data_IF_984619172574
#
_entry.id   IF_984619172574
#
_cell.length_a   1.000
_cell.length_b   1.000
_cell.length_c   1.000
_cell.angle_alpha   90.00
_cell.angle_beta   90.00
_cell.angle_gamma   90.00
#
_symmetry.space_group_name_H-M   'P 1'
#
loop_
_entity.id
_entity.type
_entity.pdbx_description
1 polymer ?
#
# COMPACT_ATOMS: atom_id res chain seq x y z
N UNK A 1 -31.49 12.74 12.50
CA UNK A 1 -29.70 12.16 12.79
C UNK A 1 -29.42 13.71 13.51
N UNK A 2 -28.53 13.10 14.60
CA UNK A 2 -27.96 14.50 15.50
C UNK A 2 -26.63 14.93 15.02
N UNK A 3 -26.24 15.96 14.84
CA UNK A 3 -25.06 16.55 14.28
C UNK A 3 -23.91 16.32 15.04
N UNK A 4 -24.32 15.44 16.28
CA UNK A 4 -23.25 15.33 17.10
C UNK A 4 -22.85 13.99 17.03
N UNK A 5 -23.17 12.91 16.12
CA UNK A 5 -22.53 11.38 15.61
C UNK A 5 -21.75 11.72 14.56
N UNK A 6 -22.00 13.05 13.52
CA UNK A 6 -21.33 12.92 12.38
C UNK A 6 -19.92 13.88 12.49
N UNK A 7 -19.61 14.68 13.93
CA UNK A 7 -17.97 14.82 14.09
C UNK A 7 -16.84 13.46 13.93
N UNK A 8 -17.66 12.42 14.67
CA UNK A 8 -17.02 11.11 15.27
C UNK A 8 -16.13 10.79 13.80
N UNK A 9 -17.44 10.52 13.07
CA UNK A 9 -16.79 9.85 11.26
C UNK A 9 -15.75 11.08 10.88
N UNK A 10 -16.22 12.44 10.45
CA UNK A 10 -15.29 12.90 10.19
C UNK A 10 -13.96 13.16 10.56
N UNK A 11 -14.07 13.21 12.49
CA UNK A 11 -12.49 12.90 13.06
C UNK A 11 -11.45 11.39 12.53
N UNK A 12 -12.58 10.35 12.10
CA UNK A 12 -11.97 9.22 12.08
C UNK A 12 -11.03 9.25 10.64
N UNK A 13 -11.84 9.73 9.48
CA UNK A 13 -11.75 10.11 7.97
C UNK A 13 -10.41 10.82 8.04
N UNK A 14 -10.27 11.40 9.19
CA UNK A 14 -9.01 12.94 9.16
C UNK A 14 -8.00 11.96 9.69
N UNK A 15 -7.99 11.05 10.75
CA UNK A 15 -7.26 10.32 11.47
C UNK A 15 -6.63 9.08 10.23
N UNK A 16 -7.51 8.57 9.84
CA UNK A 16 -7.26 7.05 8.64
C UNK A 16 -6.23 8.15 7.79
N UNK A 17 -6.62 9.06 7.51
CA UNK A 17 -5.95 9.84 6.24
C UNK A 17 -4.19 10.82 6.61
N UNK A 18 -3.98 10.46 7.77
CA UNK A 18 -2.90 10.78 8.82
C UNK A 18 -1.91 10.37 8.64
N UNK A 19 -0.85 10.64 8.65
CA UNK A 19 0.63 10.02 8.22
C UNK A 19 1.04 9.43 10.06
N UNK A 20 -0.03 9.20 11.17
CA UNK A 20 -0.10 8.27 12.22
C UNK A 20 -0.07 7.27 12.27
N UNK A 21 -1.48 7.04 11.32
CA UNK A 21 -2.57 5.78 10.27
C UNK A 21 -0.96 5.12 9.57
N UNK A 22 -1.06 6.44 8.68
CA UNK A 22 -0.97 5.56 7.16
C UNK A 22 0.42 4.95 7.36
N UNK A 23 1.86 5.89 7.98
CA UNK A 23 3.22 5.21 8.03
C UNK A 23 3.41 3.92 8.89
N UNK A 24 2.61 3.77 9.60
CA UNK A 24 2.83 2.07 10.50
C UNK A 24 2.63 1.39 9.53
N UNK A 25 1.31 1.03 8.93
CA UNK A 25 0.44 0.24 8.58
C UNK A 25 1.05 0.06 7.01
N UNK A 26 1.48 0.93 6.42
CA UNK A 26 2.03 0.99 5.10
C UNK A 26 3.33 0.20 5.30
N UNK A 27 4.24 0.71 6.53
CA UNK A 27 5.63 0.18 6.70
C UNK A 27 4.95 -1.72 7.23
N UNK A 28 4.10 -2.11 8.01
CA UNK A 28 4.15 -3.43 8.34
C UNK A 28 3.43 -4.11 7.01
N UNK A 29 2.67 -3.67 6.00
CA UNK A 29 1.99 -4.01 4.77
C UNK A 29 3.07 -4.23 4.21
N UNK A 30 4.20 -3.64 3.82
CA UNK A 30 4.63 -3.62 2.52
C UNK A 30 5.98 -4.44 3.18
N UNK A 31 6.53 -4.93 4.07
CA UNK A 31 7.04 -6.00 5.24
C UNK A 31 6.97 -7.13 4.99
N UNK A 32 5.47 -7.17 5.65
CA UNK A 32 5.22 -8.54 5.88
C UNK A 32 3.92 -8.99 4.27
N UNK A 33 4.18 -8.63 3.39
CA UNK A 33 3.11 -8.79 2.27
C UNK A 33 4.15 -9.75 1.33
N UNK A 34 5.10 -9.84 1.13
CA UNK A 34 6.50 -10.45 0.61
C UNK A 34 5.93 -12.04 0.56
N UNK A 35 5.51 -12.69 1.88
CA UNK A 35 4.80 -13.96 1.94
C UNK A 35 3.06 -14.49 1.06
N UNK A 36 2.76 -13.55 0.59
CA UNK A 36 1.54 -13.50 0.33
C UNK A 36 1.69 -13.19 -1.74
N UNK A 37 2.00 -14.34 -2.14
CA UNK A 37 1.90 -14.98 -3.36
C UNK A 37 0.89 -15.02 -4.30
N UNK A 38 0.55 -14.36 -5.31
CA UNK A 38 -0.42 -13.91 -5.87
C UNK A 38 -0.63 -15.42 -6.38
N UNK A 39 0.50 -16.49 -7.17
CA UNK A 39 0.59 -17.18 -7.60
C UNK A 39 0.76 -18.52 -6.67
N UNK A 40 0.85 -18.62 -5.43
CA UNK A 40 0.91 -19.46 -4.71
C UNK A 40 -0.47 -19.64 -3.72
N UNK A 41 -1.11 -20.84 -3.82
CA UNK A 41 -2.55 -21.20 -2.86
C UNK A 41 -2.37 -21.31 -1.32
N UNK A 42 -2.54 -20.14 -1.09
CA UNK A 42 -2.41 -19.91 0.51
C UNK A 42 -3.20 -20.40 1.93
N UNK A 43 -2.79 -21.54 2.72
CA UNK A 43 -3.69 -22.08 3.43
C UNK A 43 -3.66 -20.84 4.44
N UNK A 44 -5.20 -21.30 5.06
CA UNK A 44 -5.85 -19.97 5.76
C UNK A 44 -5.11 -20.58 7.14
N UNK A 45 -4.95 -22.10 7.56
CA UNK A 45 -4.58 -22.32 8.37
C UNK A 45 -3.03 -22.48 9.01
N UNK A 46 -2.29 -21.59 7.80
CA UNK A 46 -1.01 -21.88 8.06
C UNK A 46 -0.56 -20.92 9.08
N UNK A 47 0.43 -20.99 9.79
CA UNK A 47 0.36 -20.35 11.60
C UNK A 47 1.00 -19.22 11.38
N UNK A 48 2.00 -19.45 10.22
CA UNK A 48 3.12 -17.78 9.75
C UNK A 48 1.48 -16.60 9.51
N UNK A 49 0.94 -17.03 8.63
CA UNK A 49 -0.42 -15.93 8.24
C UNK A 49 -0.94 -15.57 9.33
N UNK A 50 -1.97 -16.78 10.17
CA UNK A 50 -2.22 -16.38 11.05
C UNK A 50 -1.48 -15.68 12.37
N UNK A 51 -0.03 -15.88 12.24
CA UNK A 51 0.76 -14.89 13.41
C UNK A 51 0.70 -13.65 12.71
N UNK A 52 1.01 -13.26 11.22
CA UNK A 52 0.45 -11.99 11.03
C UNK A 52 -0.29 -10.97 10.74
N UNK A 53 -1.30 -12.03 11.00
CA UNK A 53 -2.75 -11.56 10.93
C UNK A 53 -2.86 -10.78 11.92
N UNK A 54 -2.77 -11.74 13.67
CA UNK A 54 -2.31 -11.26 14.87
C UNK A 54 -1.56 -10.47 14.83
N UNK A 55 -0.20 -9.94 14.48
CA UNK A 55 0.64 -8.81 14.52
C UNK A 55 -0.39 -7.41 13.90
N UNK A 56 -1.01 -7.56 12.72
CA UNK A 56 -1.75 -6.38 12.20
C UNK A 56 -2.40 -6.12 12.86
N UNK A 57 -3.53 -7.04 13.87
CA UNK A 57 -5.11 -6.57 14.61
C UNK A 57 -4.13 -6.07 15.67
N UNK A 58 -2.72 -6.70 16.72
CA UNK A 58 -2.26 -5.63 17.43
C UNK A 58 -1.92 -4.06 16.92
N UNK A 59 -1.15 -4.33 16.23
CA UNK A 59 -1.29 -2.80 15.54
C UNK A 59 -2.46 -1.97 15.06
N UNK A 60 -3.65 -1.99 14.36
CA UNK A 60 -4.79 -1.42 14.45
C UNK A 60 -5.26 -1.64 15.49
N UNK A 61 -5.91 -2.19 16.29
CA UNK A 61 -6.36 -2.35 17.75
C UNK A 61 -5.06 -0.99 18.66
N UNK A 62 -4.50 -1.05 18.70
CA UNK A 62 -3.25 0.04 19.33
C UNK A 62 -3.41 1.46 18.98
N UNK A 63 -3.44 1.67 17.16
CA UNK A 63 -3.90 2.83 17.08
C UNK A 63 -5.04 3.31 16.76
N UNK A 64 -5.91 2.51 16.82
CA UNK A 64 -7.40 2.63 17.20
C UNK A 64 -7.58 3.45 18.75
N UNK A 65 -7.30 2.72 19.36
CA UNK A 65 -7.32 2.58 20.87
C UNK A 65 -6.62 4.24 21.36
N UNK A 66 -5.47 4.30 20.53
CA UNK A 66 -4.65 5.92 20.98
C UNK A 66 -5.49 7.04 20.52
N UNK A 67 -6.33 7.18 19.34
CA UNK A 67 -7.11 7.80 19.26
C UNK A 67 -8.46 7.91 19.51
N UNK A 68 -8.85 7.03 20.15
CA UNK A 68 -10.28 7.30 21.00
C UNK A 68 -10.01 7.72 22.52
N UNK A 69 -8.52 7.23 23.13
CA UNK A 69 -7.97 7.69 24.33
C UNK A 69 -7.79 9.21 23.74
N UNK A 70 -7.13 9.41 22.94
CA UNK A 70 -7.07 10.97 22.65
C UNK A 70 -8.68 11.87 22.52
N UNK A 71 -9.25 11.31 21.62
CA UNK A 71 -10.37 11.98 20.90
C UNK A 71 -11.62 12.34 21.90
N UNK A 72 -11.64 11.26 23.29
CA UNK A 72 -12.39 10.86 24.12
C UNK A 72 -13.34 10.17 23.32
N UNK A 73 -13.39 9.61 22.37
CA UNK A 73 -14.47 8.26 22.08
C UNK A 73 -14.62 7.43 22.58
N UNK A 74 -15.91 7.20 22.77
CA UNK A 74 -16.41 5.76 23.18
C UNK A 74 -16.56 4.83 22.19
N UNK A 75 -16.29 3.24 22.86
CA UNK A 75 -16.36 2.16 21.70
C UNK A 75 -17.68 2.11 21.21
N UNK A 76 -18.88 2.63 21.81
CA UNK A 76 -19.99 2.75 21.42
C UNK A 76 -20.59 3.74 19.88
N UNK A 77 -19.80 5.18 20.44
CA UNK A 77 -19.38 6.29 19.34
C UNK A 77 -18.94 6.06 18.56
N UNK A 78 -17.55 4.76 18.13
CA UNK A 78 -16.79 4.46 17.45
C UNK A 78 -17.15 3.47 16.44
N UNK A 79 -17.91 2.44 16.79
CA UNK A 79 -19.11 1.82 16.10
C UNK A 79 -20.07 2.19 15.55
N UNK A 80 -20.55 2.95 15.75
CA UNK A 80 -21.70 4.23 14.98
C UNK A 80 -20.91 4.64 14.12
N UNK A 81 -19.84 5.75 13.97
CA UNK A 81 -19.13 6.26 12.84
C UNK A 81 -18.42 4.75 11.59
N UNK A 82 -18.22 3.56 12.32
CA UNK A 82 -17.56 3.02 11.72
C UNK A 82 -19.01 2.18 10.34
N UNK A 83 -20.47 2.26 11.59
CA UNK A 83 -21.24 1.87 10.60
C UNK A 83 -22.05 2.61 9.59
N UNK A 84 -21.55 4.38 9.75
CA UNK A 84 -21.89 5.08 8.80
C UNK A 84 -21.01 5.02 7.67
N UNK A 85 -20.08 4.98 7.94
CA UNK A 85 -18.66 4.26 6.70
C UNK A 85 -19.16 3.55 5.94
N UNK A 86 -19.94 2.42 6.47
CA UNK A 86 -20.25 1.33 5.25
C UNK A 86 -21.66 1.91 4.66
N UNK A 87 -22.43 2.69 5.25
CA UNK A 87 -23.99 2.96 4.77
C UNK A 87 -23.84 4.01 3.56
N UNK A 88 -22.95 4.78 4.00
CA UNK A 88 -22.52 5.89 3.23
C UNK A 88 -21.84 5.16 1.66
N UNK A 89 -21.25 4.29 1.90
CA UNK A 89 -20.77 3.95 0.71
C UNK A 89 -21.81 2.83 -0.30
N UNK A 90 -22.87 2.91 0.25
CA UNK A 90 -24.07 1.59 -0.52
C UNK A 90 -25.14 2.75 -1.42
N UNK A 91 -25.39 4.02 -0.93
CA UNK A 91 -26.16 5.20 -1.23
C UNK A 91 -25.75 6.24 -2.20
N UNK A 92 -24.65 6.36 -2.43
CA UNK A 92 -24.69 7.81 -3.09
C UNK A 92 -24.39 7.52 -4.70
N UNK A 93 -25.45 7.55 -5.53
CA UNK A 93 -25.14 8.21 -6.78
C UNK A 93 -24.38 9.68 -6.92
N UNK A 94 -23.41 9.09 -7.47
CA UNK A 94 -22.11 10.72 -7.79
C UNK A 94 -20.86 10.52 -8.08
N UNK A 95 -20.33 11.23 -8.80
CA UNK A 95 -19.01 10.45 -9.25
C UNK A 95 -17.82 10.99 -8.47
N UNK A 96 -17.74 9.69 -7.25
CA UNK A 96 -16.25 9.00 -6.55
C UNK A 96 -15.15 10.15 -6.23
N UNK A 97 -15.99 10.22 -5.13
CA UNK A 97 -14.94 10.43 -3.87
C UNK A 97 -14.71 9.04 -2.63
N UNK A 98 -15.74 8.03 -3.07
CA UNK A 98 -16.06 7.51 -2.52
C UNK A 98 -15.25 5.98 -2.37
N UNK A 99 -14.42 5.71 -3.33
CA UNK A 99 -13.41 4.97 -3.86
C UNK A 99 -12.28 5.44 -2.82
N UNK A 100 -11.81 6.28 -2.48
CA UNK A 100 -10.82 6.44 -1.62
C UNK A 100 -11.25 6.16 -0.21
N UNK A 101 -12.45 6.52 0.14
CA UNK A 101 -12.57 6.23 1.84
C UNK A 101 -12.72 4.34 2.00
N UNK A 102 -12.68 3.77 0.66
CA UNK A 102 -13.23 2.48 0.51
C UNK A 102 -11.84 1.34 1.01
N UNK A 103 -11.28 2.24 0.43
CA UNK A 103 -9.44 1.55 0.89
C UNK A 103 -8.97 2.35 2.53
N UNK A 104 -9.50 2.95 3.12
CA UNK A 104 -9.35 3.32 4.48
C UNK A 104 -10.42 2.24 5.30
N UNK A 105 -11.18 2.23 4.94
CA UNK A 105 -11.91 0.79 5.83
C UNK A 105 -12.19 0.01 5.55
N UNK A 106 -11.12 -0.71 4.25
CA UNK A 106 -10.65 -2.06 4.35
C UNK A 106 -9.27 -2.56 4.94
N UNK A 107 -8.58 -1.26 5.62
CA UNK A 107 -7.27 -2.19 6.32
C UNK A 107 -8.55 -2.08 7.87
N UNK A 108 -9.57 -0.92 8.55
CA UNK A 108 -10.12 -1.69 9.65
C UNK A 108 -10.74 -2.86 9.73
N UNK A 109 -11.66 -3.06 8.69
CA UNK A 109 -11.87 -5.00 8.03
C UNK A 109 -11.09 -5.71 8.17
N UNK A 110 -9.54 -5.47 7.32
CA UNK A 110 -8.96 -6.68 7.30
C UNK A 110 -8.53 -6.78 8.94
N UNK A 111 -8.64 -6.26 10.10
CA UNK A 111 -8.17 -6.47 11.48
C UNK A 111 -9.42 -7.81 11.95
N UNK A 112 -10.91 -7.97 11.51
CA UNK A 112 -11.52 -8.71 12.15
C UNK A 112 -11.78 -9.81 10.60
N UNK A 113 -11.56 -9.50 9.42
CA UNK A 113 -11.43 -10.77 8.22
C UNK A 113 -10.40 -11.25 7.87
N UNK A 114 -9.64 -11.83 7.97
CA UNK A 114 -8.62 -12.63 7.23
C UNK A 114 -8.74 -12.66 6.12
N UNK A 115 -9.54 -12.91 5.26
CA UNK A 115 -9.82 -13.08 3.77
C UNK A 115 -9.70 -11.66 3.52
N UNK A 116 -10.36 -10.55 3.81
CA UNK A 116 -9.76 -9.03 3.69
C UNK A 116 -8.49 -9.10 3.84
N UNK A 117 -7.94 -9.71 5.07
CA UNK A 117 -6.33 -8.96 4.87
C UNK A 117 -5.62 -9.91 4.24
N UNK A 118 -5.83 -10.88 3.52
CA UNK A 118 -5.14 -11.96 2.78
C UNK A 118 -4.89 -10.88 1.63
N UNK A 119 -5.91 -10.84 1.04
CA UNK A 119 -6.38 -10.37 -0.43
C UNK A 119 -6.06 -9.04 -0.53
N UNK A 120 -5.70 -8.12 1.03
CA UNK A 120 -4.77 -7.01 0.66
C UNK A 120 -3.22 -6.67 1.16
N UNK A 121 -2.93 -8.07 1.90
CA UNK A 121 -1.51 -8.37 1.66
C UNK A 121 -0.74 -8.65 -0.01
N UNK A 122 -1.95 -9.28 -0.58
CA UNK A 122 -1.67 -10.31 -1.89
C UNK A 122 -1.71 -8.81 -2.81
N UNK A 123 -2.50 -7.75 -2.88
CA UNK A 123 -2.34 -7.02 -4.08
C UNK A 123 -0.89 -5.82 -3.49
N UNK A 124 -0.76 -5.65 -2.51
CA UNK A 124 0.60 -5.13 -1.88
C UNK A 124 1.86 -5.70 -2.47
N UNK A 125 2.13 -7.46 -2.50
CA UNK A 125 2.76 -7.54 -3.16
C UNK A 125 3.18 -7.45 -4.49
N UNK A 126 2.17 -7.59 -5.38
CA UNK A 126 2.04 -7.59 -6.45
C UNK A 126 2.36 -6.09 -7.04
N UNK A 127 2.09 -5.40 -6.31
CA UNK A 127 2.61 -3.93 -6.36
C UNK A 127 3.70 -3.73 -6.06
N UNK A 128 4.41 -4.17 -5.64
CA UNK A 128 6.13 -4.33 -4.87
C UNK A 128 6.71 -5.02 -6.23
N UNK A 129 6.00 -5.85 -6.49
CA UNK A 129 6.72 -6.53 -7.49
C UNK A 129 6.44 -5.93 -8.77
N UNK A 130 5.83 -5.28 -9.32
CA UNK A 130 5.14 -4.50 -10.48
C UNK A 130 6.45 -3.07 -10.50
N UNK A 131 6.93 -3.00 -9.11
CA UNK A 131 7.80 -1.43 -8.72
C UNK A 131 9.28 -1.98 -8.81
N UNK A 132 9.48 -3.93 -8.52
CA UNK A 132 10.88 -4.00 -8.90
C UNK A 132 11.23 -4.23 -9.62
N UNK A 133 9.84 -4.62 -11.40
CA UNK A 133 10.06 -4.99 -12.62
C UNK A 133 10.68 -3.43 -13.75
N UNK A 134 9.26 -2.68 -13.11
CA UNK A 134 9.82 -1.17 -13.67
C UNK A 134 11.39 -0.43 -13.41
N UNK A 135 11.88 -0.73 -12.54
CA UNK A 135 13.22 -0.49 -11.94
C UNK A 135 14.30 -1.20 -12.31
N UNK A 136 13.94 -2.64 -12.83
CA UNK A 136 14.82 -3.15 -13.73
C UNK A 136 15.11 -2.95 -15.06
N UNK A 137 14.00 -2.71 -15.58
CA UNK A 137 13.38 -2.58 -17.09
C UNK A 137 14.52 -1.14 -17.37
N UNK A 138 14.36 -0.24 -16.42
CA UNK A 138 14.71 1.14 -16.02
C UNK A 138 16.39 0.98 -16.41
N UNK A 139 16.86 0.48 -15.16
CA UNK A 139 18.14 -0.03 -15.45
C UNK A 139 18.67 -0.75 -16.65
N UNK A 140 17.88 -1.92 -17.00
CA UNK A 140 18.85 -2.52 -18.37
C UNK A 140 18.42 -1.69 -19.49
N UNK A 141 17.63 -0.51 -19.92
CA UNK A 141 17.58 0.69 -20.90
C UNK A 141 18.82 1.90 -20.91
N UNK A 142 19.08 2.05 -19.38
CA UNK A 142 20.13 2.94 -18.55
C UNK A 142 21.64 2.06 -19.71
N UNK A 143 21.48 1.15 -19.48
CA UNK A 143 22.63 0.23 -19.90
C UNK A 143 22.68 0.25 -21.52
N UNK A 144 21.89 -0.13 -22.23
CA UNK A 144 22.04 0.03 -23.40
C UNK A 144 22.49 1.11 -24.27
N UNK A 145 21.75 2.19 -23.31
CA UNK A 145 22.44 3.62 -24.47
C UNK A 145 23.55 4.12 -23.64
N UNK A 146 24.43 3.86 -22.62
CA UNK A 146 25.59 4.02 -22.38
C UNK A 146 26.86 3.24 -23.36
N UNK A 147 26.33 2.23 -24.37
CA UNK A 147 27.07 1.43 -25.33
C UNK A 147 27.51 1.89 -26.37
N UNK A 148 26.52 3.08 -26.55
CA UNK A 148 26.65 3.47 -28.29
C UNK A 148 27.54 4.55 -28.53
N UNK A 149 28.39 5.45 -27.89
CA UNK A 149 28.99 6.50 -27.88
C UNK A 149 30.82 6.19 -28.19
N UNK A 150 31.01 5.18 -28.45
CA UNK A 150 32.88 4.42 -28.37
C UNK A 150 33.44 4.01 -29.97
N UNK A 151 32.53 4.33 -30.87
CA UNK A 151 33.02 3.75 -32.03
C UNK A 151 33.24 4.49 -33.36
N UNK A 152 34.29 4.31 -33.58
CA UNK A 152 34.32 4.97 -35.53
C UNK A 152 34.75 6.59 -35.37
N UNK A 153 36.07 6.96 -35.22
CA UNK A 153 36.85 7.95 -36.21
C UNK A 153 38.23 7.42 -36.81
N UNK A 154 37.95 6.57 -37.48
CA UNK A 154 38.42 6.04 -39.06
C UNK A 154 39.62 6.61 -39.65
N UNK A 155 40.51 6.11 -40.20
CA UNK A 155 41.43 6.40 -41.64
C UNK A 155 42.94 7.12 -41.25
N UNK A 156 43.65 6.46 -41.72
CA UNK A 156 44.54 6.08 -43.11
C UNK A 156 45.21 7.33 -43.11
N UNK A 157 46.53 7.80 -42.89
CA UNK A 157 47.63 8.43 -44.08
C UNK A 157 49.01 7.60 -43.92
N UNK A 158 48.69 6.22 -44.86
CA UNK A 158 49.99 6.06 -45.63
C UNK A 158 50.69 6.89 -46.43
N UNK A 159 52.00 7.63 -45.85
CA UNK A 159 52.42 8.13 -46.60
C UNK A 159 54.39 8.06 -46.93
N UNK A 160 54.25 7.29 -47.98
CA UNK A 160 55.29 7.07 -48.76
C UNK A 160 56.70 7.09 -48.37
N UNK A 161 57.60 6.19 -48.57
CA UNK A 161 59.07 6.33 -48.57
C UNK A 161 59.57 7.69 -49.85
N UNK A 162 61.08 7.60 -49.12
CA UNK A 162 62.04 8.15 -50.03
C UNK A 162 62.70 9.22 -49.56
N UNK A 163 63.93 8.57 -49.05
CA UNK A 163 65.43 8.80 -49.64
C UNK A 163 66.11 9.88 -49.34
N UNK A 164 67.64 9.09 -48.86
CA UNK A 164 68.93 10.42 -48.63
C UNK A 164 69.29 10.57 -47.51
#
# INVERSE_FOLDING_TARGET
MSVEDSWVFDSLVCFLHGPIWNAPLQTFIEQKSLVFDPNQQLDENNPDILQIHEEYKNLVDYMLGSFMEEMHISPEQFEMACLEGRQQGGQGQGENPFQFHQVLFQQIWAANDLKIFIRMMTQRNVELQLQALDLIEKNQLAQSVGVGEGGEDDHSAEGHRLGG
#
